data_IF_307784418714
#
_entry.id   IF_307784418714
#
_cell.length_a   1.000
_cell.length_b   1.000
_cell.length_c   1.000
_cell.angle_alpha   90.00
_cell.angle_beta   90.00
_cell.angle_gamma   90.00
#
_symmetry.space_group_name_H-M   'P 1'
#
loop_
_entity.id
_entity.type
_entity.pdbx_description
1 polymer ?
#
# COMPACT_ATOMS: atom_id res chain seq x y z
N UNK A 1 -9.94 -9.86 6.78
CA UNK A 1 -8.25 -9.39 6.50
C UNK A 1 -8.54 -9.49 4.59
N UNK A 2 -7.64 -8.13 4.02
CA UNK A 2 -7.94 -8.43 2.64
C UNK A 2 -7.97 -9.49 1.97
N UNK A 3 -7.05 -10.46 1.82
CA UNK A 3 -7.42 -11.99 1.86
C UNK A 3 -8.75 -12.34 1.42
N UNK A 4 -9.26 -12.13 2.51
CA UNK A 4 -10.94 -12.65 2.79
C UNK A 4 -11.68 -11.86 1.58
N UNK A 5 -11.62 -10.28 1.56
CA UNK A 5 -12.17 -10.05 0.69
C UNK A 5 -11.94 -10.05 -0.71
N UNK A 6 -10.71 -9.92 -1.04
CA UNK A 6 -10.65 -10.31 -2.34
C UNK A 6 -10.80 -12.14 -2.97
N UNK A 7 -10.01 -12.96 -2.04
CA UNK A 7 -11.47 -13.93 -2.22
C UNK A 7 -12.71 -13.99 -2.80
N UNK A 8 -13.11 -13.38 -1.90
CA UNK A 8 -15.05 -13.51 -2.00
C UNK A 8 -15.56 -12.24 -3.02
N UNK A 9 -14.16 -12.29 -4.09
CA UNK A 9 -14.91 -11.79 -5.66
C UNK A 9 -14.90 -12.76 -6.36
N UNK A 10 -13.55 -13.61 -5.97
CA UNK A 10 -13.47 -15.16 -7.23
C UNK A 10 -14.76 -16.04 -6.44
N UNK A 11 -14.46 -16.26 -5.59
CA UNK A 11 -15.10 -17.13 -4.83
C UNK A 11 -16.50 -16.86 -3.62
N UNK A 12 -17.38 -16.14 -4.24
CA UNK A 12 -18.01 -15.76 -3.28
C UNK A 12 -19.30 -16.09 -2.66
N UNK A 13 -19.44 -17.86 -2.54
CA UNK A 13 -20.12 -18.90 -2.12
C UNK A 13 -19.53 -19.39 -0.87
N UNK A 14 -18.03 -19.21 -0.97
CA UNK A 14 -17.68 -19.52 0.36
C UNK A 14 -17.68 -18.56 1.60
N UNK A 15 -17.60 -18.84 2.77
CA UNK A 15 -17.64 -17.40 4.22
C UNK A 15 -16.46 -16.88 4.42
N UNK A 16 -16.70 -15.75 4.11
CA UNK A 16 -15.07 -15.18 4.60
C UNK A 16 -14.13 -15.35 5.56
N UNK A 17 -14.86 -16.36 6.92
CA UNK A 17 -14.16 -16.25 7.75
C UNK A 17 -12.57 -17.93 7.72
N UNK A 18 -13.24 -18.35 6.48
CA UNK A 18 -12.75 -19.51 6.03
C UNK A 18 -11.60 -19.20 5.38
N UNK A 19 -11.54 -18.27 4.47
CA UNK A 19 -10.28 -17.89 3.58
C UNK A 19 -9.70 -17.17 4.51
N UNK A 20 -10.13 -16.22 5.88
CA UNK A 20 -9.42 -15.40 6.75
C UNK A 20 -8.11 -16.46 7.58
N UNK A 21 -9.09 -17.86 7.64
CA UNK A 21 -8.11 -18.78 8.58
C UNK A 21 -7.06 -19.71 7.78
N UNK A 22 -7.85 -19.76 6.50
CA UNK A 22 -6.57 -20.76 5.75
C UNK A 22 -5.40 -19.57 5.45
N UNK A 23 -6.04 -18.68 5.61
CA UNK A 23 -4.33 -17.47 5.25
C UNK A 23 -3.59 -17.64 6.75
N UNK A 24 -4.23 -17.49 7.58
CA UNK A 24 -4.10 -17.73 9.24
C UNK A 24 -3.18 -18.60 9.47
N UNK A 25 -3.46 -19.67 9.11
CA UNK A 25 -2.80 -21.00 9.05
C UNK A 25 -1.53 -21.55 8.43
N UNK A 26 -1.25 -21.06 6.73
CA UNK A 26 -0.69 -21.09 5.83
C UNK A 26 0.50 -20.41 6.32
N UNK A 27 0.01 -18.72 6.88
CA UNK A 27 1.36 -18.22 7.01
C UNK A 27 1.90 -18.36 8.51
N UNK A 28 1.53 -19.42 9.67
CA UNK A 28 1.52 -19.74 10.50
C UNK A 28 2.88 -20.61 10.30
N UNK A 29 2.25 -21.61 9.44
CA UNK A 29 2.99 -22.74 8.79
C UNK A 29 4.18 -22.85 8.38
N UNK A 30 4.29 -21.83 7.36
CA UNK A 30 5.76 -21.36 6.34
C UNK A 30 6.56 -20.36 8.06
N UNK A 31 5.97 -20.10 8.50
CA UNK A 31 6.63 -19.20 9.59
C UNK A 31 7.27 -20.30 10.87
N UNK A 32 7.12 -21.70 11.01
CA UNK A 32 7.42 -22.36 11.35
C UNK A 32 8.25 -23.52 10.52
N UNK A 33 8.15 -23.52 9.46
CA UNK A 33 8.72 -24.69 8.33
C UNK A 33 10.08 -24.09 8.14
N UNK A 34 10.50 -22.95 7.48
CA UNK A 34 10.88 -21.76 6.52
C UNK A 34 11.60 -20.35 6.53
N UNK A 35 12.09 -20.80 7.57
CA UNK A 35 13.05 -19.38 7.94
C UNK A 35 13.80 -19.13 7.02
N UNK A 36 14.35 -20.11 6.39
CA UNK A 36 15.38 -19.99 5.51
C UNK A 36 14.39 -19.20 3.58
N UNK A 37 13.36 -19.77 3.67
CA UNK A 37 12.54 -19.80 2.53
C UNK A 37 11.77 -18.28 3.07
N UNK A 38 11.39 -17.72 4.07
CA UNK A 38 10.89 -16.28 4.22
C UNK A 38 11.88 -15.50 3.52
N UNK A 39 13.11 -14.83 3.59
CA UNK A 39 13.73 -14.36 3.02
C UNK A 39 13.48 -14.33 1.51
N UNK A 40 13.30 -15.49 0.97
CA UNK A 40 13.41 -15.36 -0.49
C UNK A 40 11.59 -14.96 -1.24
N UNK A 41 10.13 -15.41 0.12
CA UNK A 41 9.44 -14.94 -0.25
C UNK A 41 9.06 -13.34 -0.23
N UNK A 42 9.52 -12.83 0.94
CA UNK A 42 9.49 -11.16 1.64
C UNK A 42 10.17 -10.57 0.51
N UNK A 43 11.24 -11.41 -0.57
CA UNK A 43 11.91 -10.47 -1.53
C UNK A 43 11.42 -10.53 -3.10
N UNK A 44 10.35 -11.51 -3.21
CA UNK A 44 9.46 -11.80 -4.11
C UNK A 44 8.02 -10.96 -4.48
N UNK A 45 7.71 -10.95 -2.77
CA UNK A 45 6.57 -9.93 -2.79
C UNK A 45 6.90 -8.73 -2.87
N UNK A 46 7.99 -8.34 -2.32
CA UNK A 46 8.53 -6.78 -2.48
C UNK A 46 8.94 -6.32 -3.77
N UNK A 47 9.24 -7.24 -4.65
CA UNK A 47 9.54 -6.83 -6.63
C UNK A 47 8.19 -6.98 -6.96
N UNK A 48 7.38 -7.90 -6.62
CA UNK A 48 5.54 -7.71 -7.13
C UNK A 48 5.37 -6.37 -6.72
N UNK A 49 5.42 -5.95 -5.66
CA UNK A 49 4.73 -4.83 -4.94
C UNK A 49 5.37 -3.31 -5.96
N UNK A 50 6.71 -3.41 -5.75
CA UNK A 50 7.44 -2.37 -6.39
C UNK A 50 6.86 -2.14 -7.99
N UNK A 51 6.96 -3.82 -9.03
CA UNK A 51 6.35 -3.54 -10.39
C UNK A 51 5.63 -3.25 -10.35
N UNK A 52 4.19 -3.73 -9.84
CA UNK A 52 2.77 -3.28 -9.57
C UNK A 52 2.47 -1.60 -9.87
N UNK A 53 3.72 -1.01 -8.69
CA UNK A 53 2.86 0.47 -8.30
C UNK A 53 3.53 1.21 -9.43
N UNK A 54 4.74 0.90 -10.01
CA UNK A 54 5.18 1.45 -11.14
C UNK A 54 4.79 1.59 -12.92
N UNK A 55 3.83 0.18 -12.78
CA UNK A 55 2.76 -0.17 -13.46
C UNK A 55 1.82 0.92 -13.46
N UNK A 56 0.87 0.95 -11.68
CA UNK A 56 0.24 1.71 -12.47
C UNK A 56 0.40 3.18 -12.29
N UNK A 57 1.27 3.81 -11.65
CA UNK A 57 1.70 5.17 -12.21
C UNK A 57 2.77 5.40 -14.00
N UNK A 58 3.38 4.75 -14.34
CA UNK A 58 3.26 4.83 -15.65
C UNK A 58 2.07 4.76 -16.39
N UNK A 59 0.70 3.77 -15.65
CA UNK A 59 -0.45 3.39 -16.51
C UNK A 59 -1.08 5.17 -16.89
N UNK A 60 -1.36 5.65 -15.15
CA UNK A 60 -2.32 6.72 -14.91
C UNK A 60 -1.43 7.97 -15.66
N UNK A 61 -0.39 8.39 -15.27
CA UNK A 61 0.91 9.34 -16.39
C UNK A 61 0.12 9.31 -18.12
N UNK A 62 0.73 7.91 -18.32
CA UNK A 62 -0.09 8.03 -19.77
C UNK A 62 -1.77 7.93 -19.99
N UNK A 63 -2.67 8.31 -19.17
CA UNK A 63 -4.31 8.61 -18.98
C UNK A 63 -4.11 10.23 -19.02
N UNK A 64 -3.68 10.57 -18.14
CA UNK A 64 -2.63 11.97 -17.62
C UNK A 64 -2.75 12.66 -19.14
N UNK A 65 -1.42 12.39 -19.40
CA UNK A 65 -0.91 12.67 -20.56
C UNK A 65 -1.41 12.75 -21.97
N UNK A 66 -1.58 11.31 -22.38
CA UNK A 66 -1.90 11.42 -23.61
C UNK A 66 -3.32 10.81 -23.57
N UNK A 67 -4.43 10.69 -22.83
CA UNK A 67 -5.58 10.44 -22.91
C UNK A 67 -5.78 8.47 -23.17
N UNK A 68 -4.87 7.77 -22.76
CA UNK A 68 -4.45 6.31 -22.93
C UNK A 68 -6.33 5.14 -22.16
N UNK A 69 -7.33 5.03 -23.45
CA UNK A 69 -8.14 4.57 -22.75
C UNK A 69 -9.46 5.44 -22.40
N UNK A 70 -9.37 6.92 -22.75
CA UNK A 70 -10.25 7.99 -22.85
C UNK A 70 -10.54 8.37 -24.04
N UNK A 71 -10.55 7.97 -25.18
CA UNK A 71 -10.47 8.46 -26.94
C UNK A 71 -9.48 9.20 -27.23
N UNK A 72 -8.22 9.10 -26.55
CA UNK A 72 -6.53 9.89 -27.21
C UNK A 72 -6.95 11.56 -25.96
N UNK A 73 -8.23 12.13 -25.18
CA UNK A 73 -8.19 13.21 -24.86
C UNK A 73 -7.78 12.87 -23.00
N UNK A 74 -6.72 13.59 -23.00
CA UNK A 74 -5.85 14.24 -22.00
C UNK A 74 -6.75 14.34 -20.57
N UNK A 75 -7.08 13.68 -19.61
CA UNK A 75 -7.40 14.05 -18.19
C UNK A 75 -7.22 15.02 -17.78
N UNK A 76 -5.92 15.38 -17.31
CA UNK A 76 -5.34 16.46 -16.72
C UNK A 76 -5.44 15.83 -15.18
N UNK A 77 -4.98 16.72 -14.27
CA UNK A 77 -5.33 16.54 -12.69
C UNK A 77 -6.66 16.80 -12.35
N UNK A 78 -7.64 17.13 -13.14
CA UNK A 78 -8.49 18.13 -12.98
C UNK A 78 -9.56 16.74 -11.84
N UNK A 79 -9.36 15.64 -12.22
CA UNK A 79 -9.81 14.83 -11.47
C UNK A 79 -9.91 14.92 -9.22
N UNK A 80 -8.61 15.03 -9.43
CA UNK A 80 -8.30 15.98 -7.82
C UNK A 80 -9.58 16.55 -7.59
N UNK A 81 -10.43 17.20 -7.92
CA UNK A 81 -11.42 18.25 -7.34
C UNK A 81 -12.33 18.30 -8.12
N UNK A 82 -12.83 17.42 -9.45
CA UNK A 82 -13.74 17.60 -10.41
C UNK A 82 -14.89 16.60 -9.63
N UNK A 83 -14.24 15.65 -8.89
CA UNK A 83 -15.82 14.82 -7.87
C UNK A 83 -15.75 15.52 -6.73
N UNK A 84 -16.80 16.76 -6.54
CA UNK A 84 -16.88 17.21 -5.72
C UNK A 84 -16.15 17.83 -4.74
N UNK A 85 -14.78 18.40 -5.30
CA UNK A 85 -13.85 19.29 -4.69
C UNK A 85 -13.05 18.51 -3.54
N UNK A 86 -11.97 19.45 -3.09
CA UNK A 86 -11.29 18.97 -2.69
C UNK A 86 -11.44 17.84 -1.07
N UNK A 87 -12.45 18.71 -0.44
CA UNK A 87 -13.46 17.87 0.27
C UNK A 87 -14.61 16.90 0.30
N UNK A 88 -14.58 16.57 -0.76
CA UNK A 88 -16.34 15.74 -0.85
C UNK A 88 -16.69 15.41 0.17
N UNK A 89 -16.48 14.38 1.02
CA UNK A 89 -17.01 13.87 2.09
C UNK A 89 -16.89 15.17 2.92
N UNK A 90 -16.88 16.12 3.16
CA UNK A 90 -16.32 17.06 4.05
C UNK A 90 -15.49 16.74 5.35
N UNK A 91 -15.13 17.48 6.81
CA UNK A 91 -14.57 16.81 7.19
C UNK A 91 -14.84 15.17 8.26
N UNK A 92 -15.88 15.14 8.03
CA UNK A 92 -15.99 13.08 8.76
C UNK A 92 -15.29 12.33 7.60
N UNK A 93 -15.13 12.51 6.01
CA UNK A 93 -14.27 11.92 5.28
C UNK A 93 -12.64 12.02 5.84
N UNK A 94 -12.50 13.23 6.16
CA UNK A 94 -11.00 13.40 6.58
C UNK A 94 -10.97 12.49 7.91
N UNK A 95 -11.92 12.42 8.97
CA UNK A 95 -11.69 11.74 9.83
C UNK A 95 -11.63 10.53 9.94
N UNK A 96 -12.19 9.80 8.83
CA UNK A 96 -12.25 8.86 8.36
C UNK A 96 -10.91 7.94 7.38
N UNK A 97 -10.75 9.04 6.97
CA UNK A 97 -9.64 8.80 5.99
C UNK A 97 -8.08 8.88 6.79
N UNK A 98 -8.34 9.03 8.30
CA UNK A 98 -7.21 8.84 8.81
C UNK A 98 -7.05 7.74 9.63
N UNK A 99 -8.10 7.47 9.93
CA UNK A 99 -7.82 5.91 10.68
C UNK A 99 -7.42 5.13 9.37
N UNK A 100 -7.61 5.00 8.38
CA UNK A 100 -7.71 4.10 7.25
C UNK A 100 -5.71 4.15 7.16
N UNK A 101 -5.46 5.52 6.93
CA UNK A 101 -3.90 5.87 6.80
C UNK A 101 -2.81 5.62 7.70
N UNK A 102 -4.10 5.91 9.05
CA UNK A 102 -3.22 4.74 10.11
C UNK A 102 -3.09 3.61 10.48
N UNK A 103 -3.94 2.68 10.12
CA UNK A 103 -3.53 0.89 9.74
C UNK A 103 -2.99 1.09 9.06
N UNK A 104 -2.76 1.73 7.59
CA UNK A 104 -1.75 1.32 6.67
C UNK A 104 -0.49 1.57 6.52
N UNK A 105 0.12 2.29 7.95
CA UNK A 105 1.12 2.60 8.00
C UNK A 105 1.61 1.49 9.57
N UNK A 106 1.10 0.88 10.25
CA UNK A 106 1.46 -0.19 11.13
C UNK A 106 2.02 -1.00 11.29
N UNK A 107 3.50 -0.54 11.58
CA UNK A 107 4.81 -1.09 11.79
C UNK A 107 5.69 -0.24 11.04
N UNK A 108 5.60 1.12 11.19
CA UNK A 108 6.99 2.34 10.92
C UNK A 108 7.27 2.38 12.69
N UNK A 109 6.26 2.52 13.66
CA UNK A 109 6.46 1.72 15.64
C UNK A 109 7.64 1.24 15.28
N UNK A 110 8.27 0.33 14.62
CA UNK A 110 8.89 -0.80 14.70
C UNK A 110 10.54 -0.06 15.10
N UNK A 111 10.84 0.77 14.32
CA UNK A 111 11.83 1.84 14.22
C UNK A 111 12.20 2.48 15.42
N UNK A 112 10.94 3.09 16.17
CA UNK A 112 11.20 3.54 17.98
C UNK A 112 11.49 2.21 18.63
N UNK A 113 11.13 0.78 18.61
CA UNK A 113 11.39 -0.05 19.33
C UNK A 113 12.27 -0.53 19.08
N UNK A 114 13.32 -0.99 17.54
CA UNK A 114 14.57 -0.86 17.45
C UNK A 114 15.86 -0.30 17.36
N UNK A 115 15.09 1.09 17.89
CA UNK A 115 16.04 1.79 18.04
C UNK A 115 17.30 1.87 19.65
N UNK A 116 16.76 1.11 20.17
CA UNK A 116 17.24 0.68 21.32
C UNK A 116 18.32 -0.17 21.17
N UNK A 117 18.49 -1.25 19.77
CA UNK A 117 19.01 -2.25 19.63
C UNK A 117 20.03 -1.65 18.05
N UNK A 118 20.01 -0.18 17.75
CA UNK A 118 20.42 -0.12 16.79
C UNK A 118 21.99 0.43 16.86
N UNK A 119 23.21 -0.08 16.39
CA UNK A 119 24.38 0.35 16.03
C UNK A 119 24.38 1.83 15.82
N UNK A 120 24.73 2.42 16.69
CA UNK A 120 24.97 3.95 16.50
C UNK A 120 23.26 4.81 15.86
N UNK A 121 22.78 4.89 16.90
CA UNK A 121 21.21 5.08 17.06
C UNK A 121 20.95 6.62 16.29
N UNK A 122 21.99 7.78 16.83
CA UNK A 122 22.13 9.14 16.18
C UNK A 122 22.10 9.11 14.68
N UNK A 123 22.58 8.64 13.98
CA UNK A 123 23.17 8.48 12.46
C UNK A 123 21.54 6.91 12.01
N UNK A 124 21.22 6.16 12.23
CA UNK A 124 20.80 5.09 11.81
C UNK A 124 19.15 5.56 12.00
N UNK A 125 18.69 5.88 12.99
CA UNK A 125 17.47 6.23 13.20
C UNK A 125 16.66 7.88 12.45
N UNK A 126 17.34 8.79 11.91
CA UNK A 126 17.11 9.81 11.50
C UNK A 126 17.50 9.03 9.83
N UNK A 127 18.25 8.29 9.13
CA UNK A 127 17.83 7.52 7.94
C UNK A 127 17.05 6.79 7.82
N UNK A 128 16.77 5.25 8.62
CA UNK A 128 15.25 4.86 8.77
C UNK A 128 14.21 5.31 8.29
N UNK A 129 14.14 6.96 9.42
CA UNK A 129 12.68 7.77 9.16
C UNK A 129 12.42 8.73 7.92
N UNK A 130 13.71 8.72 7.74
CA UNK A 130 13.93 9.31 5.90
C UNK A 130 13.30 8.48 5.03
N UNK A 131 13.71 7.18 4.87
CA UNK A 131 13.97 6.24 3.98
C UNK A 131 12.59 5.79 3.75
N UNK A 132 11.83 5.49 4.84
CA UNK A 132 9.96 5.72 5.67
C UNK A 132 9.50 6.45 4.73
N UNK A 133 9.91 8.30 5.02
CA UNK A 133 9.03 9.23 4.27
C UNK A 133 8.98 9.13 3.24
N UNK A 134 10.33 8.84 2.38
CA UNK A 134 10.42 8.63 1.31
C UNK A 134 9.41 7.63 0.48
N UNK A 135 9.21 6.37 0.98
CA UNK A 135 8.71 5.74 0.34
C UNK A 135 7.41 5.66 0.57
N UNK A 136 6.49 6.67 1.65
CA UNK A 136 4.99 6.90 1.39
C UNK A 136 5.17 7.86 0.75
N UNK A 137 5.65 8.95 0.52
CA UNK A 137 5.34 10.11 -0.65
C UNK A 137 5.91 9.27 -1.80
N UNK A 138 6.42 8.39 -2.18
CA UNK A 138 6.83 8.01 -3.90
C UNK A 138 5.63 7.04 -3.96
N UNK A 139 5.25 6.17 -3.42
CA UNK A 139 4.16 4.66 -3.46
C UNK A 139 3.10 5.30 -3.06
N UNK A 140 2.99 5.74 -1.92
CA UNK A 140 1.47 6.02 -1.94
C UNK A 140 0.88 7.61 -1.87
N UNK A 141 1.66 8.41 -1.56
CA UNK A 141 1.08 10.40 -2.24
C UNK A 141 1.42 9.95 -4.33
N UNK A 142 2.16 9.62 -4.28
CA UNK A 142 2.70 9.84 -5.55
C UNK A 142 1.69 8.87 -6.48
N UNK A 143 1.40 7.40 -6.00
CA UNK A 143 0.92 6.96 -6.42
C UNK A 143 -1.23 7.18 -6.73
N UNK A 144 -1.70 7.70 -5.58
CA UNK A 144 -2.35 8.40 -5.34
C UNK A 144 -2.61 9.63 -6.35
N UNK A 145 -2.18 10.45 -6.41
CA UNK A 145 -1.89 11.83 -7.28
C UNK A 145 -2.05 11.28 -8.22
N UNK A 146 -1.28 9.69 -9.18
CA UNK A 146 -1.47 9.71 -10.28
C UNK A 146 -2.98 8.37 -10.83
N UNK A 147 -3.75 8.07 -9.72
CA UNK A 147 -4.42 7.38 -9.82
C UNK A 147 -5.84 8.03 -9.95
N UNK A 148 -5.97 9.02 -9.05
CA UNK A 148 -6.64 10.13 -8.84
C UNK A 148 -7.08 11.17 -10.04
#
# INVERSE_FOLDING_TARGET
TAVAVYMGVWFPDVPRWIWALAALVSMGTINLIAVKAFGEFEFWFALIKIVTIIAMVIGGVGIIAFGFGNDGVALGISNLWAHGGFLPNGVQGVLMSLQMVMFAYLGVEMIGLTAGEAKNPQKTIPNAIGSVFWRILLFYVGALFVIL
#
